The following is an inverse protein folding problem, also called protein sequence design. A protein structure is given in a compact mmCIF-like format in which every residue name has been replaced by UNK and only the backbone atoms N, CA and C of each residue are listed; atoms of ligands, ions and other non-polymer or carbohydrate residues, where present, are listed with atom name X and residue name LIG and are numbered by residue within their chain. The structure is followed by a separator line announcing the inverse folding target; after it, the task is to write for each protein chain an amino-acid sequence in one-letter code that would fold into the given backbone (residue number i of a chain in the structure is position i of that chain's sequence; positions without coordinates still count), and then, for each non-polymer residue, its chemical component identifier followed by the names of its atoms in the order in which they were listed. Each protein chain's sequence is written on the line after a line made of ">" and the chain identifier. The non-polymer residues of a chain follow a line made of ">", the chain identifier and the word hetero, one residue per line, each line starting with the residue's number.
data_IF_901621525135
#
_entry.id   IF_901621525135
#
_cell.length_a   1.000
_cell.length_b   1.000
_cell.length_c   1.000
_cell.angle_alpha   90.00
_cell.angle_beta   90.00
_cell.angle_gamma   90.00
#
_symmetry.space_group_name_H-M   'P 1'
#
loop_
_entity.id
_entity.type
_entity.pdbx_description
1 polymer ?
#
# COMPACT_ATOMS: atom_id res chain seq x y z
N UNK A 1 16.25 10.98 25.50
CA UNK A 1 16.70 9.79 24.19
C UNK A 1 16.36 8.42 24.76
N UNK A 2 15.23 7.93 24.14
CA UNK A 2 14.94 5.98 24.64
C UNK A 2 16.12 5.73 24.91
N UNK A 3 15.52 4.68 26.42
CA UNK A 3 16.80 3.55 26.73
C UNK A 3 15.92 2.25 27.01
N UNK A 4 16.70 0.91 26.94
CA UNK A 4 16.47 0.03 27.10
C UNK A 4 16.94 -1.15 28.81
N UNK A 5 15.85 -1.74 29.27
CA UNK A 5 16.86 -2.01 30.60
C UNK A 5 16.57 -3.50 30.24
N UNK A 6 18.29 -3.91 29.85
CA UNK A 6 18.48 -5.21 29.30
C UNK A 6 17.98 -6.40 30.04
N UNK A 7 17.17 -7.30 29.52
CA UNK A 7 16.71 -8.43 29.97
C UNK A 7 17.01 -9.72 29.03
N UNK A 8 16.79 -11.02 29.01
CA UNK A 8 16.81 -11.99 28.39
C UNK A 8 15.39 -12.04 27.10
N UNK A 9 14.43 -11.42 27.69
CA UNK A 9 13.06 -11.64 27.12
C UNK A 9 13.42 -10.55 26.12
N UNK A 10 14.09 -9.22 26.15
CA UNK A 10 14.24 -7.99 25.19
C UNK A 10 15.86 -8.60 24.12
N UNK A 11 16.74 -9.26 24.80
CA UNK A 11 17.77 -10.18 24.18
C UNK A 11 16.82 -10.75 22.94
N UNK A 12 16.22 -11.32 23.27
CA UNK A 12 15.03 -12.06 22.29
C UNK A 12 14.29 -11.73 21.48
N UNK A 13 13.28 -10.79 22.04
CA UNK A 13 12.86 -9.70 21.10
C UNK A 13 13.61 -9.29 19.61
N UNK A 14 14.89 -8.94 19.51
CA UNK A 14 15.92 -7.75 19.48
C UNK A 14 16.00 -8.83 18.45
N UNK A 15 16.45 -10.42 18.48
CA UNK A 15 17.14 -11.26 17.87
C UNK A 15 15.90 -11.79 16.80
N UNK A 16 14.86 -11.86 17.16
CA UNK A 16 13.65 -12.46 16.60
C UNK A 16 12.99 -10.96 15.46
N UNK A 17 13.09 -9.84 15.56
CA UNK A 17 12.89 -9.12 14.62
C UNK A 17 14.25 -9.01 13.89
N UNK A 18 15.45 -9.11 13.97
CA UNK A 18 16.36 -9.27 12.65
C UNK A 18 16.50 -10.58 11.94
N UNK A 19 16.13 -11.83 12.73
CA UNK A 19 15.51 -12.67 12.08
C UNK A 19 14.03 -13.32 11.15
N UNK A 20 13.25 -12.19 12.03
CA UNK A 20 12.13 -12.16 10.69
C UNK A 20 12.61 -11.12 9.42
N UNK A 21 12.98 -10.55 9.38
CA UNK A 21 13.78 -9.86 8.22
C UNK A 21 14.44 -10.38 7.50
N UNK A 22 15.54 -11.23 7.74
CA UNK A 22 16.13 -12.37 6.96
C UNK A 22 15.66 -13.10 6.89
N UNK A 23 14.24 -13.82 7.27
CA UNK A 23 13.30 -14.62 6.52
C UNK A 23 12.71 -14.22 5.50
N UNK A 24 11.95 -13.05 5.93
CA UNK A 24 11.27 -12.50 5.09
C UNK A 24 11.56 -12.20 3.61
N UNK A 25 13.27 -11.86 3.84
CA UNK A 25 14.47 -11.20 2.09
C UNK A 25 14.31 -12.65 1.76
N UNK A 26 14.55 -13.98 2.47
CA UNK A 26 14.48 -15.67 2.11
C UNK A 26 13.86 -15.82 1.55
N UNK A 27 12.10 -15.53 2.04
CA UNK A 27 11.01 -15.72 1.55
C UNK A 27 10.68 -14.91 0.04
N UNK A 28 10.96 -13.71 -0.04
CA UNK A 28 10.75 -13.12 -1.21
C UNK A 28 11.77 -13.50 -2.62
N UNK A 29 12.82 -13.88 -1.98
CA UNK A 29 14.09 -14.53 -3.53
C UNK A 29 13.32 -15.73 -3.43
N UNK A 30 12.85 -16.41 -2.69
CA UNK A 30 12.28 -17.92 -3.16
C UNK A 30 11.12 -17.83 -4.27
N UNK A 31 10.32 -16.93 -3.64
CA UNK A 31 8.81 -16.59 -4.41
C UNK A 31 8.77 -15.73 -5.74
N UNK A 32 10.02 -14.78 -5.73
CA UNK A 32 10.52 -14.06 -7.05
C UNK A 32 10.81 -14.95 -8.50
N UNK A 33 11.61 -15.89 -7.52
CA UNK A 33 11.59 -17.10 -9.21
C UNK A 33 10.55 -17.60 -9.98
N UNK A 34 9.45 -17.56 -9.07
CA UNK A 34 7.98 -17.84 -9.70
C UNK A 34 7.42 -16.69 -9.93
N UNK A 35 7.31 -15.58 -9.80
CA UNK A 35 6.55 -14.93 -10.19
C UNK A 35 6.60 -14.14 -11.80
N UNK A 36 5.62 -14.38 -12.40
CA UNK A 36 5.25 -13.40 -13.36
C UNK A 36 5.08 -14.98 -14.69
N UNK A 37 5.17 -15.96 -13.79
CA UNK A 37 5.69 -17.19 -14.79
C UNK A 37 4.52 -18.20 -15.13
N UNK A 38 4.13 -18.82 -16.27
CA UNK A 38 3.02 -19.47 -16.64
C UNK A 38 3.55 -21.33 -15.46
N UNK A 39 2.63 -21.45 -14.26
CA UNK A 39 3.08 -22.18 -13.51
C UNK A 39 2.72 -24.19 -14.10
N UNK A 40 3.89 -24.63 -14.15
CA UNK A 40 3.42 -26.26 -14.13
C UNK A 40 2.88 -26.80 -13.69
N UNK A 41 2.67 -27.94 -13.15
CA UNK A 41 1.89 -28.39 -11.61
C UNK A 41 3.15 -28.63 -10.88
N UNK A 42 4.42 -28.83 -11.53
CA UNK A 42 5.80 -29.22 -10.27
C UNK A 42 5.70 -28.05 -10.12
N UNK A 43 5.72 -26.85 -10.71
CA UNK A 43 6.27 -25.74 -10.03
C UNK A 43 5.36 -24.80 -8.86
N UNK A 44 3.71 -25.16 -9.40
CA UNK A 44 2.87 -25.10 -8.04
C UNK A 44 3.21 -25.93 -6.97
N UNK A 45 3.53 -27.12 -6.65
CA UNK A 45 3.95 -28.14 -5.64
C UNK A 45 5.47 -27.28 -5.17
N UNK A 46 6.34 -26.72 -5.73
CA UNK A 46 7.45 -26.08 -4.89
C UNK A 46 6.93 -24.88 -4.79
N UNK A 47 5.88 -23.85 -5.49
CA UNK A 47 5.52 -22.96 -4.97
C UNK A 47 4.62 -23.39 -3.57
N UNK A 48 3.69 -24.13 -3.32
CA UNK A 48 3.16 -24.27 -1.90
C UNK A 48 4.44 -24.79 -0.53
N UNK A 49 5.30 -25.55 -1.39
CA UNK A 49 6.24 -25.82 -0.37
C UNK A 49 6.62 -24.58 0.31
N UNK A 50 6.97 -23.77 -0.42
CA UNK A 50 7.49 -22.24 -0.31
C UNK A 50 6.78 -21.74 0.93
N UNK A 51 5.38 -21.98 0.56
CA UNK A 51 4.14 -20.86 1.50
C UNK A 51 4.10 -21.53 2.95
N UNK A 52 4.02 -23.51 2.82
CA UNK A 52 4.27 -23.70 3.79
C UNK A 52 5.46 -24.02 4.98
N UNK A 53 6.67 -23.78 4.06
CA UNK A 53 8.24 -23.84 5.02
C UNK A 53 7.67 -22.08 5.88
N UNK A 54 7.45 -21.25 5.05
CA UNK A 54 7.11 -19.56 6.00
C UNK A 54 5.80 -19.74 6.76
N UNK A 55 5.41 -20.55 7.04
CA UNK A 55 4.01 -20.53 7.50
C UNK A 55 2.89 -19.60 6.64
N UNK A 56 2.74 -19.49 5.82
CA UNK A 56 1.82 -18.30 4.77
C UNK A 56 0.46 -19.09 4.55
N UNK A 57 -0.89 -18.45 4.93
CA UNK A 57 -1.66 -18.95 4.87
C UNK A 57 -1.84 -19.49 3.45
N UNK A 58 -2.81 -20.49 2.98
CA UNK A 58 -3.44 -20.62 1.41
C UNK A 58 -4.15 -21.52 1.31
N UNK A 59 -4.90 -21.42 0.49
CA UNK A 59 -5.95 -22.58 0.31
C UNK A 59 -6.09 -23.27 -1.08
N UNK A 60 -4.41 -23.12 -1.66
CA UNK A 60 -4.12 -23.42 -3.13
C UNK A 60 -3.76 -22.34 -3.58
N UNK A 61 -3.53 -22.08 -4.60
CA UNK A 61 -2.73 -21.05 -5.53
C UNK A 61 -3.94 -20.60 -6.82
N UNK A 62 -5.40 -21.39 -6.53
CA UNK A 62 -5.93 -21.21 -7.86
C UNK A 62 -7.24 -19.45 -7.17
N UNK A 63 -7.87 -19.22 -7.64
CA UNK A 63 -8.16 -17.72 -7.51
C UNK A 63 -9.75 -17.78 -8.35
N UNK A 64 -10.79 -17.85 -8.24
CA UNK A 64 -11.56 -17.77 -8.86
C UNK A 64 -11.91 -16.40 -9.81
N UNK A 65 -12.26 -16.20 -10.40
CA UNK A 65 -12.58 -15.40 -11.69
C UNK A 65 -13.28 -14.73 -11.25
N UNK A 66 -14.18 -14.68 -10.33
CA UNK A 66 -15.35 -13.80 -10.19
C UNK A 66 -14.87 -12.54 -9.30
N UNK A 67 -13.70 -12.73 -8.20
CA UNK A 67 -13.30 -11.19 -8.00
C UNK A 67 -13.08 -10.54 -9.09
N UNK A 68 -12.74 -10.94 -10.28
CA UNK A 68 -12.97 -9.82 -11.26
C UNK A 68 -14.21 -9.54 -11.99
N UNK A 69 -14.74 -10.84 -12.42
CA UNK A 69 -15.53 -10.49 -13.36
C UNK A 69 -16.91 -10.00 -12.79
N UNK A 70 -17.04 -10.30 -11.58
CA UNK A 70 -18.34 -9.50 -10.30
C UNK A 70 -17.90 -8.52 -9.93
N UNK A 71 -16.53 -7.72 -10.11
CA UNK A 71 -16.17 -6.48 -9.39
C UNK A 71 -16.81 -5.50 -10.31
N UNK A 72 -17.70 -4.45 -10.33
CA UNK A 72 -18.71 -3.48 -10.98
C UNK A 72 -17.75 -2.99 -11.83
N UNK A 73 -16.40 -2.57 -10.97
CA UNK A 73 -16.12 -1.88 -12.00
C UNK A 73 -15.38 -1.97 -13.28
N UNK A 74 -14.82 -3.45 -12.96
CA UNK A 74 -14.38 -4.64 -14.09
C UNK A 74 -15.58 -4.52 -15.18
N UNK A 75 -16.39 -5.03 -14.29
CA UNK A 75 -17.40 -5.38 -15.23
C UNK A 75 -18.19 -3.84 -16.74
N UNK A 76 -18.32 -2.81 -15.82
CA UNK A 76 -19.20 -1.96 -16.44
C UNK A 76 -18.08 -0.58 -17.14
N UNK A 77 -17.19 -0.82 -16.38
CA UNK A 77 -15.64 0.23 -17.42
C UNK A 77 -15.36 -0.27 -18.42
N UNK A 78 -15.00 -0.12 -19.15
CA UNK A 78 -14.07 -0.53 -20.40
C UNK A 78 -12.97 0.68 -20.75
N UNK A 79 -12.11 0.32 -21.08
CA UNK A 79 -11.09 1.44 -21.26
C UNK A 79 -10.61 1.09 -22.74
N UNK A 80 -11.01 0.41 -23.71
CA UNK A 80 -10.78 0.46 -25.01
C UNK A 80 -11.31 1.42 -26.46
N UNK A 81 -11.73 2.08 -25.88
CA UNK A 81 -12.07 3.44 -26.75
C UNK A 81 -10.84 4.86 -26.11
N UNK A 82 -10.15 4.29 -25.23
CA UNK A 82 -9.06 5.61 -24.94
C UNK A 82 -7.67 5.55 -25.88
N UNK A 83 -7.57 6.26 -26.85
CA UNK A 83 -6.73 7.01 -27.66
C UNK A 83 -7.03 7.97 -27.81
N UNK A 84 -4.92 8.22 -27.13
CA UNK A 84 -4.84 9.84 -26.87
C UNK A 84 -3.98 10.08 -28.17
N UNK A 85 -2.61 11.35 -27.89
CA UNK A 85 -1.57 10.95 -27.86
C UNK A 85 -0.21 10.79 -27.12
N UNK A 86 -0.57 10.69 -25.74
CA UNK A 86 -0.05 10.41 -24.96
C UNK A 86 -0.20 9.01 -23.84
N UNK A 87 -1.50 8.81 -23.72
CA UNK A 87 -2.34 7.32 -23.66
C UNK A 87 -3.55 6.92 -24.10
N UNK A 88 -2.89 5.44 -24.21
CA UNK A 88 -3.72 4.06 -25.31
C UNK A 88 -3.68 3.39 -24.28
N UNK A 89 -4.92 2.59 -24.98
CA UNK A 89 -5.64 1.35 -24.45
C UNK A 89 -4.53 0.15 -25.08
N UNK A 90 -4.31 -0.69 -24.09
CA UNK A 90 -3.68 -2.03 -24.62
C UNK A 90 -4.49 -3.17 -23.79
N UNK A 91 -4.96 -4.02 -24.65
CA UNK A 91 -5.56 -5.60 -23.86
C UNK A 91 -4.16 -6.46 -23.55
N UNK A 92 -4.14 -6.24 -22.29
CA UNK A 92 -3.07 -7.10 -21.98
C UNK A 92 -3.65 -8.43 -21.80
N UNK A 93 -2.78 -9.80 -21.72
CA UNK A 93 -3.28 -11.19 -21.64
C UNK A 93 -2.51 -11.77 -20.59
N UNK A 94 -3.18 -12.15 -19.66
CA UNK A 94 -2.25 -13.04 -18.53
C UNK A 94 -2.78 -14.10 -19.11
N UNK A 95 -2.00 -15.05 -18.94
CA UNK A 95 -2.05 -16.30 -19.31
C UNK A 95 -2.28 -16.98 -18.30
N UNK A 96 -3.67 -18.50 -18.08
CA UNK A 96 -4.18 -19.40 -16.95
C UNK A 96 -2.93 -20.00 -16.81
N UNK A 97 -3.16 -19.50 -15.55
CA UNK A 97 -1.89 -20.25 -14.35
C UNK A 97 -0.35 -19.13 -14.10
N UNK A 98 -0.70 -17.97 -14.74
CA UNK A 98 0.56 -17.37 -14.83
C UNK A 98 0.63 -16.93 -12.91
N UNK A 99 1.65 -17.00 -12.19
CA UNK A 99 1.68 -16.69 -10.68
C UNK A 99 1.70 -15.13 -11.02
N UNK A 100 0.86 -14.55 -9.78
CA UNK A 100 0.67 -13.03 -9.75
C UNK A 100 0.46 -12.70 -8.25
N UNK A 101 1.20 -11.36 -8.10
CA UNK A 101 0.03 -11.07 -6.57
C UNK A 101 -1.05 -10.34 -6.48
N UNK A 102 -1.96 -11.09 -5.34
CA UNK A 102 -3.39 -10.52 -5.57
C UNK A 102 -3.63 -9.62 -4.49
N UNK A 103 -2.59 -9.63 -3.59
CA UNK A 103 -2.37 -8.13 -2.97
C UNK A 103 -1.28 -7.75 -2.61
N UNK A 104 -0.78 -6.86 -1.71
CA UNK A 104 0.33 -5.93 -1.73
C UNK A 104 0.71 -6.31 -0.50
N UNK A 105 -0.14 -6.17 0.33
CA UNK A 105 0.65 -6.65 1.85
C UNK A 105 0.06 -7.59 3.01
N UNK A 106 0.09 -8.59 3.13
CA UNK A 106 -0.43 -9.18 4.75
C UNK A 106 1.03 -9.26 6.05
N UNK A 107 0.48 -8.76 6.93
CA UNK A 107 1.63 -8.96 8.22
C UNK A 107 1.18 -10.56 8.75
N UNK A 108 2.19 -11.07 8.76
CA UNK A 108 2.62 -12.39 9.68
C UNK A 108 3.52 -12.49 10.96
N UNK A 109 2.61 -13.72 11.89
CA UNK A 109 3.22 -13.25 12.94
C UNK A 109 3.32 -12.01 13.73
N UNK A 110 4.17 -11.55 14.79
CA UNK A 110 3.74 -10.66 15.58
C UNK A 110 5.34 -9.49 15.09
N UNK A 111 6.39 -10.13 14.80
CA UNK A 111 7.59 -9.33 14.42
C UNK A 111 7.12 -8.63 12.94
N UNK A 112 8.41 -8.89 12.22
CA UNK A 112 8.47 -8.00 10.66
C UNK A 112 8.05 -9.17 9.53
N UNK A 113 7.67 -10.22 9.56
CA UNK A 113 7.28 -10.92 8.46
C UNK A 113 6.09 -10.52 8.25
N UNK A 114 5.73 -10.00 6.68
CA UNK A 114 4.92 -10.26 6.05
C UNK A 114 5.00 -10.78 4.38
N UNK A 115 3.75 -11.03 3.60
CA UNK A 115 4.07 -11.85 2.95
C UNK A 115 2.58 -10.78 1.85
N UNK A 116 3.06 -10.81 0.07
CA UNK A 116 1.87 -10.79 -0.43
C UNK A 116 1.13 -11.68 -1.11
N UNK A 117 0.11 -11.90 -0.82
CA UNK A 117 -0.98 -12.92 -1.20
C UNK A 117 -0.42 -13.50 -3.10
N UNK A 118 -0.25 -14.79 -3.38
CA UNK A 118 0.05 -15.07 -4.56
C UNK A 118 -0.98 -16.40 -4.94
N UNK A 119 -1.46 -15.99 -6.03
CA UNK A 119 -2.34 -16.86 -7.10
C UNK A 119 -2.23 -16.85 -8.70
N UNK A 120 -2.70 -17.62 -9.20
CA UNK A 120 -3.21 -17.53 -10.60
C UNK A 120 -4.69 -17.64 -10.84
N UNK A 121 -5.24 -17.69 -11.92
CA UNK A 121 -6.54 -18.03 -12.40
C UNK A 121 -6.28 -19.04 -13.75
N UNK A 122 -7.48 -20.10 -13.48
CA UNK A 122 -7.88 -21.07 -14.55
C UNK A 122 -7.92 -20.95 -16.11
N UNK A 123 -7.60 -19.88 -16.61
CA UNK A 123 -8.12 -19.25 -17.97
C UNK A 123 -7.16 -17.82 -18.62
N UNK A 124 -7.29 -17.55 -19.05
CA UNK A 124 -6.60 -16.35 -19.41
C UNK A 124 -7.29 -15.08 -19.31
N UNK A 125 -6.87 -14.17 -18.76
CA UNK A 125 -7.36 -12.90 -18.07
C UNK A 125 -6.95 -11.63 -19.50
N UNK A 126 -8.09 -11.03 -19.65
CA UNK A 126 -7.89 -9.92 -20.36
C UNK A 126 -7.90 -8.96 -19.25
N UNK A 127 -6.71 -8.17 -19.25
CA UNK A 127 -7.05 -7.03 -18.79
C UNK A 127 -6.36 -5.63 -19.23
N UNK A 128 -7.79 -5.19 -18.88
CA UNK A 128 -7.54 -3.23 -19.58
C UNK A 128 -6.61 -2.35 -19.65
N UNK A 129 -5.65 -2.25 -19.71
CA UNK A 129 -3.81 -1.17 -19.24
C UNK A 129 -3.96 -0.26 -20.47
N UNK A 130 -4.06 0.86 -19.67
CA UNK A 130 -3.41 2.60 -19.91
C UNK A 130 -2.19 2.49 -20.09
N UNK A 131 -1.71 2.57 -21.10
CA UNK A 131 -0.03 3.12 -21.81
C UNK A 131 0.45 4.26 -21.68
N UNK A 132 1.30 4.65 -21.13
CA UNK A 132 2.05 5.89 -21.45
C UNK A 132 3.42 6.18 -22.06
N UNK A 133 4.19 6.04 -23.07
CA UNK A 133 4.92 5.90 -23.73
C UNK A 133 5.61 4.20 -23.77
N UNK A 134 4.28 3.56 -23.83
CA UNK A 134 4.50 2.31 -24.29
C UNK A 134 5.03 1.49 -23.15
N UNK A 135 5.12 2.09 -21.80
CA UNK A 135 4.99 1.63 -20.41
C UNK A 135 3.69 1.47 -19.83
N UNK A 136 3.21 -0.09 -18.98
CA UNK A 136 2.19 0.11 -18.11
C UNK A 136 1.85 1.58 -17.31
N UNK A 137 0.59 2.38 -17.17
CA UNK A 137 0.68 3.24 -16.41
C UNK A 137 -0.59 2.95 -15.17
N UNK A 138 -1.60 2.61 -15.88
CA UNK A 138 -2.67 2.31 -15.10
C UNK A 138 -3.61 0.96 -15.59
N UNK A 139 -4.02 0.25 -14.13
CA UNK A 139 -4.41 -1.28 -14.64
C UNK A 139 -5.58 -1.49 -13.69
N UNK A 140 -7.09 -2.03 -13.74
CA UNK A 140 -7.59 -2.36 -12.27
C UNK A 140 -7.36 -3.63 -11.85
N UNK A 141 -5.72 -4.01 -11.84
CA UNK A 141 -5.53 -5.50 -11.22
C UNK A 141 -5.99 -5.50 -9.83
N UNK A 142 -6.10 -7.07 -9.75
CA UNK A 142 -6.79 -7.91 -8.44
C UNK A 142 -6.22 -6.93 -7.75
N UNK A 143 -4.91 -7.24 -7.38
CA UNK A 143 -4.02 -6.62 -6.40
C UNK A 143 -4.60 -5.39 -6.05
N UNK A 144 -4.25 -4.27 -6.89
CA UNK A 144 -5.09 -2.65 -6.96
C UNK A 144 -6.99 -2.51 -6.06
N UNK A 145 -7.70 -3.84 -6.55
CA UNK A 145 -9.08 -4.16 -5.90
C UNK A 145 -8.89 -4.40 -4.61
N UNK A 146 -7.93 -5.96 -4.37
CA UNK A 146 -8.00 -5.96 -2.91
C UNK A 146 -7.67 -5.46 -1.95
N UNK A 147 -6.33 -4.32 -2.79
CA UNK A 147 -5.84 -3.36 -1.54
C UNK A 147 -6.73 -1.96 -1.22
N UNK A 148 -7.70 -1.94 -1.68
CA UNK A 148 -8.75 -0.75 -1.86
C UNK A 148 -9.97 -1.39 -0.88
N UNK A 149 -9.85 -2.57 -0.65
CA UNK A 149 -11.38 -3.28 -0.29
C UNK A 149 -12.17 -2.60 1.26
N UNK A 150 -10.84 -2.56 2.15
CA UNK A 150 -11.37 -1.65 3.11
C UNK A 150 -11.30 -0.25 3.18
N UNK A 151 -11.08 0.91 2.11
CA UNK A 151 -11.28 2.13 1.70
C UNK A 151 -12.78 1.72 1.17
N UNK A 152 -13.02 1.10 0.42
CA UNK A 152 -14.69 0.97 -0.64
C UNK A 152 -15.13 0.71 0.64
N UNK A 153 -15.07 -0.07 1.49
CA UNK A 153 -15.92 -0.46 2.70
C UNK A 153 -16.48 0.33 3.48
N UNK A 154 -15.87 1.29 3.95
CA UNK A 154 -15.85 2.02 5.05
C UNK A 154 -16.48 3.70 4.10
N UNK A 155 -16.10 3.92 3.08
CA UNK A 155 -16.91 4.86 2.25
C UNK A 155 -18.05 5.22 2.75
N UNK A 156 -18.82 6.10 2.92
CA UNK A 156 -19.92 6.58 3.53
C UNK A 156 -20.29 7.80 3.71
N UNK A 157 -21.65 8.63 3.37
CA UNK A 157 -21.98 10.03 3.31
C UNK A 157 -21.19 10.94 2.71
N UNK A 158 -20.28 11.84 2.39
CA UNK A 158 -19.53 12.90 1.77
C UNK A 158 -18.31 11.84 1.64
N UNK A 159 -17.96 11.32 0.34
CA UNK A 159 -16.59 11.04 0.77
C UNK A 159 -15.84 11.45 -0.67
N UNK A 160 -14.33 11.65 -0.27
CA UNK A 160 -13.37 12.07 -0.79
C UNK A 160 -12.17 11.41 -0.95
N UNK A 161 -11.46 11.71 -2.10
CA UNK A 161 -9.81 11.25 -2.54
C UNK A 161 -9.09 12.01 -2.88
N UNK A 162 -7.81 11.78 -2.81
CA UNK A 162 -6.64 12.68 -3.38
C UNK A 162 -6.38 12.04 -4.34
N UNK A 163 -5.91 11.78 -5.45
CA UNK A 163 -6.17 10.79 -6.37
C UNK A 163 -7.02 10.52 -7.36
N UNK A 164 -7.40 10.71 -8.36
CA UNK A 164 -8.44 10.55 -9.79
C UNK A 164 -8.33 9.06 -10.23
N UNK A 165 -6.93 8.75 -10.45
CA UNK A 165 -6.93 7.61 -11.25
C UNK A 165 -7.35 7.32 -12.37
N UNK A 166 -7.76 6.15 -12.89
CA UNK A 166 -9.10 5.42 -13.53
C UNK A 166 -10.39 5.43 -12.82
N UNK A 167 -10.48 6.08 -11.51
CA UNK A 167 -11.73 6.27 -10.90
C UNK A 167 -12.26 4.65 -10.63
N UNK A 168 -11.64 4.33 -10.03
CA UNK A 168 -12.10 3.06 -9.43
C UNK A 168 -12.81 2.70 -7.98
N UNK A 169 -11.95 3.52 -7.01
CA UNK A 169 -12.63 3.79 -5.78
C UNK A 169 -13.88 4.94 -5.50
N UNK A 170 -14.03 6.01 -6.85
CA UNK A 170 -15.04 6.72 -6.70
C UNK A 170 -16.12 6.21 -7.55
N UNK A 171 -15.98 5.16 -8.97
CA UNK A 171 -17.13 4.82 -8.90
C UNK A 171 -17.75 3.56 -8.06
N UNK A 172 -16.54 2.43 -7.13
CA UNK A 172 -17.51 2.13 -6.30
C UNK A 172 -18.47 2.69 -5.43
N UNK A 173 -17.44 3.67 -4.29
CA UNK A 173 -18.63 4.66 -3.82
C UNK A 173 -19.57 4.54 -4.59
N UNK A 174 -19.80 5.30 -5.35
CA UNK A 174 -20.71 6.34 -6.14
C UNK A 174 -22.28 5.24 -6.10
N UNK A 175 -21.57 3.74 -6.29
CA UNK A 175 -22.80 2.29 -5.87
C UNK A 175 -23.26 2.45 -5.33
N UNK A 176 -22.53 2.51 -3.82
CA UNK A 176 -23.27 2.01 -2.38
C UNK A 176 -24.34 3.45 -2.32
N UNK A 177 -25.42 2.54 -1.73
CA UNK A 177 -26.60 3.34 -0.94
C UNK A 177 -26.10 4.31 0.21
N UNK A 178 -25.27 4.29 1.00
CA UNK A 178 -25.13 5.53 2.05
C UNK A 178 -23.83 5.93 1.61
N UNK A 179 -23.67 6.17 0.33
CA UNK A 179 -22.70 7.70 -0.12
C UNK A 179 -23.54 8.53 -0.47
N UNK A 180 -23.37 9.95 -0.45
CA UNK A 180 -24.27 10.55 -1.02
C UNK A 180 -23.07 11.39 -1.73
N UNK A 181 -22.33 11.88 -2.08
CA UNK A 181 -21.41 12.23 -3.54
C UNK A 181 -19.79 11.92 -3.03
N UNK A 182 -18.80 11.78 -4.13
CA UNK A 182 -17.56 11.95 -3.86
C UNK A 182 -17.06 13.26 -4.60
N UNK A 183 -15.93 13.71 -4.13
CA UNK A 183 -15.42 14.20 -4.09
C UNK A 183 -13.79 14.49 -4.40
N UNK A 184 -13.07 14.82 -5.30
CA UNK A 184 -11.72 13.98 -5.91
C UNK A 184 -10.75 15.39 -5.94
N UNK A 185 -9.15 15.27 -5.44
CA UNK A 185 -8.45 16.01 -5.56
C UNK A 185 -7.51 15.44 -6.55
N UNK A 186 -7.04 16.12 -7.94
CA UNK A 186 -6.83 15.28 -9.06
C UNK A 186 -5.60 16.67 -9.39
N UNK A 187 -4.02 16.67 -9.68
CA UNK A 187 -3.11 17.35 -9.96
C UNK A 187 -3.15 17.35 -11.43
N UNK A 188 -3.23 16.11 -11.72
CA UNK A 188 -3.10 16.08 -13.13
C UNK A 188 -4.26 16.37 -14.05
N UNK A 189 -4.15 17.66 -14.60
CA UNK A 189 -4.97 17.60 -15.54
C UNK A 189 -5.44 16.74 -17.39
N UNK A 190 -4.34 16.35 -17.48
CA UNK A 190 -4.75 15.09 -18.64
C UNK A 190 -5.39 14.24 -18.07
N UNK A 191 -4.89 13.38 -16.92
CA UNK A 191 -5.74 12.11 -16.37
C UNK A 191 -7.50 12.77 -16.03
N UNK A 192 -7.52 14.01 -15.88
CA UNK A 192 -8.94 14.62 -15.43
C UNK A 192 -9.51 14.76 -16.98
N UNK A 193 -9.14 14.97 -18.09
CA UNK A 193 -9.69 15.15 -19.15
C UNK A 193 -9.72 13.62 -19.87
N UNK A 194 -8.94 12.93 -19.75
CA UNK A 194 -8.70 11.50 -19.77
C UNK A 194 -10.21 10.62 -19.30
N UNK A 195 -10.61 10.67 -17.91
CA UNK A 195 -11.60 10.41 -17.14
C UNK A 195 -12.80 10.87 -17.54
N UNK A 196 -12.59 12.19 -17.36
CA UNK A 196 -14.40 13.03 -17.59
C UNK A 196 -14.61 12.80 -19.10
N UNK A 197 -13.67 12.13 -20.25
CA UNK A 197 -14.34 12.21 -21.73
C UNK A 197 -14.74 10.41 -22.10
N UNK A 198 -13.85 9.43 -21.63
CA UNK A 198 -13.82 8.18 -21.42
C UNK A 198 -14.20 7.26 -20.06
N UNK A 199 -14.56 7.38 -19.27
CA UNK A 199 -14.74 6.82 -18.46
C UNK A 199 -15.96 7.44 -17.21
N UNK A 200 -15.87 8.40 -17.14
CA UNK A 200 -17.11 9.37 -16.19
C UNK A 200 -18.45 8.97 -16.97
N UNK A 201 -18.87 9.01 -18.16
CA UNK A 201 -20.34 8.92 -19.33
C UNK A 201 -20.66 7.35 -18.84
N UNK A 202 -19.72 6.23 -18.26
CA UNK A 202 -19.70 4.69 -18.00
C UNK A 202 -20.81 4.75 -16.96
N UNK A 203 -20.68 5.44 -15.33
CA UNK A 203 -20.63 5.35 -14.22
C UNK A 203 -22.31 5.72 -14.40
N UNK A 204 -22.91 4.42 -13.59
CA UNK A 204 -24.32 4.07 -13.69
C UNK A 204 -24.60 4.68 -12.32
N UNK A 205 -24.54 5.78 -12.03
CA UNK A 205 -24.81 6.68 -11.11
C UNK A 205 -25.55 8.13 -11.36
N UNK A 206 -26.34 8.01 -10.57
CA UNK A 206 -26.81 10.10 -10.94
C UNK A 206 -26.00 10.74 -9.34
N UNK A 207 -25.31 10.33 -8.60
CA UNK A 207 -24.86 10.95 -7.35
C UNK A 207 -23.47 11.32 -7.77
N UNK A 208 -23.51 12.74 -7.07
CA UNK A 208 -22.65 13.95 -7.31
C UNK A 208 -21.04 13.33 -7.41
N UNK A 209 -20.28 13.50 -8.59
CA UNK A 209 -19.29 13.55 -8.74
C UNK A 209 -18.04 14.75 -8.83
N UNK A 210 -17.48 15.56 -8.14
CA UNK A 210 -16.87 16.67 -8.33
C UNK A 210 -15.43 16.13 -8.08
N UNK A 211 -14.53 16.59 -9.40
CA UNK A 211 -13.33 17.13 -9.52
C UNK A 211 -13.03 18.22 -9.25
N UNK A 212 -11.69 18.49 -8.35
CA UNK A 212 -10.74 19.62 -8.29
C UNK A 212 -9.64 19.11 -8.66
N UNK A 213 -9.27 20.40 -9.70
CA UNK A 213 -8.25 20.21 -10.41
C UNK A 213 -7.26 21.05 -9.60
N UNK A 214 -6.36 20.34 -8.72
CA UNK A 214 -5.60 20.75 -7.83
C UNK A 214 -4.36 19.71 -6.59
N UNK A 215 -3.65 20.54 -6.13
CA UNK A 215 -2.44 19.47 -5.64
C UNK A 215 -3.00 19.31 -4.19
N UNK A 216 -2.96 17.87 -4.44
CA UNK A 216 -3.32 16.99 -2.66
C UNK A 216 -2.44 17.81 -1.65
N UNK A 217 -1.62 18.41 -1.72
CA UNK A 217 -0.57 18.97 -0.57
C UNK A 217 -1.51 19.65 -0.59
N UNK A 218 -1.75 20.46 -0.96
CA UNK A 218 -2.85 22.26 -0.44
C UNK A 218 -3.69 21.72 -0.01
N UNK A 219 -4.50 21.15 -0.56
CA UNK A 219 -6.27 20.10 0.09
C UNK A 219 -5.91 19.83 1.51
N UNK A 220 -4.75 19.03 1.86
CA UNK A 220 -4.57 18.38 3.16
C UNK A 220 -4.62 19.13 4.19
N UNK A 221 -6.07 19.94 4.10
CA UNK A 221 -5.85 20.96 5.60
C UNK A 221 -7.59 20.99 6.38
N UNK A 222 -7.04 20.85 7.52
CA UNK A 222 -8.32 20.51 8.36
C UNK A 222 -9.55 21.49 7.87
N UNK A 223 -9.74 22.27 7.62
CA UNK A 223 -10.96 22.92 6.83
C UNK A 223 -11.32 22.50 5.81
N UNK A 224 -10.32 21.63 5.26
CA UNK A 224 -11.04 20.82 3.86
C UNK A 224 -11.72 19.19 3.96
N UNK A 225 -10.62 18.85 4.75
CA UNK A 225 -10.78 17.60 5.14
C UNK A 225 -11.59 17.06 6.60
N UNK A 226 -12.41 18.08 6.91
CA UNK A 226 -13.45 18.16 7.86
C UNK A 226 -14.95 18.15 7.15
N UNK A 227 -15.04 18.43 5.86
CA UNK A 227 -16.39 18.45 5.27
C UNK A 227 -16.78 17.33 4.50
N UNK A 228 -16.23 16.00 4.67
CA UNK A 228 -16.20 14.74 4.66
C UNK A 228 -16.54 14.09 5.83
N UNK A 229 -17.53 12.85 5.47
CA UNK A 229 -17.06 11.91 6.08
C UNK A 229 -16.51 10.72 6.16
N UNK A 230 -15.97 10.53 5.45
CA UNK A 230 -14.54 9.59 5.14
C UNK A 230 -13.37 10.51 3.77
N UNK A 231 -12.58 9.76 4.27
CA UNK A 231 -11.81 10.12 3.03
C UNK A 231 -10.11 8.72 2.97
N UNK A 232 -10.40 8.72 1.44
CA UNK A 232 -8.76 7.90 1.39
C UNK A 232 -7.65 8.63 0.14
N UNK A 233 -6.72 8.75 0.90
CA UNK A 233 -5.80 9.32 0.63
C UNK A 233 -4.99 8.25 -0.74
N UNK A 234 -4.71 8.52 -1.85
CA UNK A 234 -4.32 7.14 -3.12
C UNK A 234 -3.54 8.17 -4.30
N UNK A 235 -2.88 9.23 -4.07
CA UNK A 235 -2.31 10.16 -5.14
C UNK A 235 -0.74 9.45 -5.53
N UNK A 236 -0.09 8.59 -5.16
CA UNK A 236 1.26 8.12 -5.25
C UNK A 236 1.19 6.78 -6.56
N UNK A 237 1.81 6.32 -6.72
CA UNK A 237 2.04 4.84 -7.93
C UNK A 237 2.45 3.78 -6.97
N UNK A 238 3.48 3.92 -6.08
CA UNK A 238 4.40 2.65 -5.55
C UNK A 238 4.26 2.56 -4.14
N UNK A 239 4.78 2.14 -3.26
CA UNK A 239 5.10 2.54 -2.14
C UNK A 239 6.73 3.21 -1.73
N UNK A 240 7.72 3.52 -3.01
CA UNK A 240 8.83 4.13 -2.93
C UNK A 240 8.49 5.80 -3.38
N UNK A 241 7.75 6.58 -3.72
CA UNK A 241 7.26 7.52 -4.04
C UNK A 241 5.88 7.69 -2.91
N UNK A 242 5.37 6.87 -2.72
CA UNK A 242 4.38 6.79 -1.72
C UNK A 242 4.82 7.11 -0.34
N UNK A 243 6.28 6.90 -0.42
CA UNK A 243 6.71 7.04 1.29
C UNK A 243 7.27 8.53 1.28
N UNK A 244 7.52 9.40 0.23
CA UNK A 244 8.08 10.83 0.21
C UNK A 244 6.73 11.48 0.47
N UNK A 245 5.42 11.24 0.01
CA UNK A 245 4.28 11.63 0.08
C UNK A 245 3.59 11.47 1.30
N UNK A 246 3.53 10.71 2.00
CA UNK A 246 3.32 10.54 3.02
C UNK A 246 3.95 11.05 4.41
N UNK A 247 5.35 11.13 4.18
CA UNK A 247 6.06 12.22 4.51
C UNK A 247 5.40 13.26 4.82
N UNK A 248 5.17 13.61 3.77
CA UNK A 248 5.36 15.19 3.85
C UNK A 248 3.83 15.96 4.07
N UNK A 249 2.60 14.47 4.32
CA UNK A 249 1.67 14.25 4.67
C UNK A 249 1.57 14.17 6.47
N UNK A 250 2.39 13.41 7.09
CA UNK A 250 2.67 13.43 8.27
C UNK A 250 3.40 14.78 8.97
N UNK A 251 4.31 15.20 8.35
CA UNK A 251 5.00 16.71 8.55
C UNK A 251 3.39 17.80 9.09
N UNK A 252 2.29 17.85 8.24
CA UNK A 252 1.45 18.53 8.52
C UNK A 252 0.90 18.39 9.95
N UNK A 253 1.15 17.18 10.84
CA UNK A 253 0.85 16.75 11.53
C UNK A 253 -0.92 16.99 12.15
N UNK A 254 -1.59 16.46 11.10
CA UNK A 254 -3.24 16.17 10.87
C UNK A 254 -3.52 14.83 10.90
N UNK A 255 -3.93 14.31 11.80
CA UNK A 255 -4.43 12.45 11.62
C UNK A 255 -5.76 12.62 11.82
N UNK A 256 -6.36 12.30 11.25
CA UNK A 256 -8.17 12.28 11.10
C UNK A 256 -8.48 10.83 11.17
N UNK A 257 -9.59 10.15 12.37
CA UNK A 257 -9.62 8.99 12.24
C UNK A 257 -10.73 8.60 11.20
N UNK A 258 -11.28 9.63 10.26
CA UNK A 258 -12.25 9.21 8.90
C UNK A 258 -10.94 9.05 7.75
N UNK A 259 -10.10 9.15 7.80
CA UNK A 259 -8.82 9.41 7.13
C UNK A 259 -7.87 8.16 6.90
N UNK A 260 -8.22 7.56 5.70
CA UNK A 260 -7.50 6.18 5.46
C UNK A 260 -6.13 6.60 4.14
N UNK A 261 -5.19 5.87 4.13
CA UNK A 261 -4.30 6.01 2.23
C UNK A 261 -3.97 4.68 2.15
N UNK A 262 -3.78 4.42 0.65
CA UNK A 262 -3.75 3.43 0.22
C UNK A 262 -2.37 2.55 0.64
N UNK A 263 -2.14 1.27 0.64
CA UNK A 263 -0.89 0.74 0.52
C UNK A 263 -0.41 1.32 2.12
N UNK A 264 -1.07 2.06 2.92
CA UNK A 264 -0.30 2.52 4.04
C UNK A 264 0.59 1.79 4.77
N UNK A 265 -0.45 0.22 5.29
CA UNK A 265 0.91 -0.69 5.66
C UNK A 265 2.17 -1.03 5.02
N UNK A 266 2.60 -1.16 3.74
CA UNK A 266 3.14 -1.39 2.68
C UNK A 266 4.56 0.02 3.36
N UNK A 267 3.83 0.76 3.25
CA UNK A 267 4.87 2.10 3.18
C UNK A 267 5.31 2.20 4.85
N UNK A 268 4.44 2.14 5.53
CA UNK A 268 5.13 1.78 6.73
C UNK A 268 5.76 0.43 7.70
N UNK A 269 5.73 -0.63 6.07
CA UNK A 269 6.59 -2.01 6.87
C UNK A 269 8.18 -1.19 6.38
N UNK A 270 8.32 -0.74 5.89
CA UNK A 270 9.81 0.01 5.09
C UNK A 270 10.47 0.88 6.25
N UNK A 271 8.96 1.56 7.10
CA UNK A 271 9.62 2.53 7.89
C UNK A 271 9.63 1.65 9.13
N UNK A 272 9.22 0.40 9.56
CA UNK A 272 9.49 -0.41 10.58
C UNK A 272 10.65 -1.37 10.57
N UNK A 273 11.47 -1.62 9.05
CA UNK A 273 12.29 -2.07 9.22
C UNK A 273 13.48 -1.34 9.54
N UNK A 274 13.90 0.13 8.81
CA UNK A 274 14.51 1.11 9.84
C UNK A 274 14.15 1.24 10.98
N UNK A 275 13.75 1.59 11.47
CA UNK A 275 13.04 1.67 12.86
C UNK A 275 13.57 0.24 13.89
N UNK A 276 13.32 -0.68 13.59
CA UNK A 276 13.81 -1.72 13.98
C UNK A 276 15.02 -2.16 14.18
N UNK A 277 15.93 -1.64 12.68
CA UNK A 277 17.70 -1.85 12.92
C UNK A 277 18.08 -0.69 13.67
N UNK A 278 17.63 0.61 13.92
CA UNK A 278 17.66 1.62 14.33
C UNK A 278 17.82 1.40 15.83
N UNK A 279 16.62 0.78 16.44
CA UNK A 279 16.30 0.23 17.56
C UNK A 279 17.21 -0.86 18.19
N UNK A 280 17.52 -1.83 17.66
CA UNK A 280 19.09 -3.17 17.39
C UNK A 280 20.02 -2.35 17.31
N UNK A 281 20.62 -1.37 16.54
CA UNK A 281 22.09 -1.20 17.14
C UNK A 281 21.46 0.02 18.05
N UNK A 282 21.26 0.82 18.44
CA UNK A 282 20.88 1.57 20.20
C UNK A 282 20.54 0.53 20.98
N UNK A 283 20.04 -0.06 20.98
CA UNK A 283 20.28 -1.80 22.10
C UNK A 283 21.42 -2.21 22.27
N UNK A 284 22.55 -2.87 21.36
CA UNK A 284 23.58 -3.41 21.15
C UNK A 284 24.64 -2.11 21.55
N UNK A 285 24.24 -0.49 21.81
CA UNK A 285 25.01 0.39 22.35
C UNK A 285 26.13 0.50 21.16
N UNK A 286 25.71 0.45 20.06
CA UNK A 286 26.56 0.96 18.73
C UNK A 286 26.05 2.42 18.15
N UNK A 287 27.07 2.92 18.02
CA UNK A 287 26.70 4.90 17.61
C UNK A 287 25.94 4.76 16.49
N UNK A 288 24.77 5.11 16.67
CA UNK A 288 23.58 5.62 15.19
C UNK A 288 23.95 6.30 14.63
N UNK A 289 25.05 7.23 14.52
CA UNK A 289 25.43 7.75 13.53
C UNK A 289 25.88 6.98 12.60
N UNK A 290 26.36 5.40 12.69
CA UNK A 290 27.27 4.74 11.36
C UNK A 290 25.75 4.28 11.11
N UNK A 291 24.77 3.78 11.62
CA UNK A 291 23.40 3.25 11.16
C UNK A 291 22.42 4.51 10.12
N UNK A 292 22.87 5.27 10.67
CA UNK A 292 22.49 6.83 9.54
C UNK A 292 23.01 6.48 8.54
N UNK A 293 24.64 6.71 8.58
CA UNK A 293 25.65 6.96 7.13
C UNK A 293 25.11 5.88 6.56
N UNK A 294 25.08 4.84 7.00
CA UNK A 294 25.03 3.29 5.75
C UNK A 294 23.87 3.47 5.05
N UNK A 295 22.74 4.32 5.33
CA UNK A 295 21.42 4.48 4.50
C UNK A 295 21.40 5.83 3.71
N UNK A 296 20.84 5.41 2.45
CA UNK A 296 20.46 6.30 1.41
C UNK A 296 18.98 6.62 0.71
N UNK A 297 19.16 7.46 -0.19
CA UNK A 297 17.89 8.22 -0.66
C UNK A 297 16.22 8.15 0.98
N UNK A 298 15.44 8.05 0.53
CA UNK A 298 14.45 7.69 1.83
C UNK A 298 14.47 7.38 2.89
N UNK A 299 15.51 6.06 2.79
CA UNK A 299 15.51 5.52 3.51
C UNK A 299 16.65 6.26 4.88
N UNK A 300 17.47 7.04 4.47
CA UNK A 300 18.20 8.04 5.44
C UNK A 300 17.84 8.89 5.87
N UNK A 301 16.54 9.67 5.05
CA UNK A 301 15.80 10.56 5.92
C UNK A 301 14.86 10.15 6.66
N UNK A 302 13.96 8.99 6.98
CA UNK A 302 13.59 8.13 7.77
C UNK A 302 14.46 7.99 8.84
N UNK A 303 15.58 7.73 8.58
CA UNK A 303 16.36 6.60 9.67
C UNK A 303 16.98 8.64 10.51
N UNK A 304 16.99 9.52 10.15
CA UNK A 304 17.11 11.19 10.49
C UNK A 304 16.34 11.40 11.21
N UNK A 305 14.62 11.21 10.86
CA UNK A 305 13.49 11.56 10.89
C UNK A 305 13.43 10.46 12.73
N UNK A 306 13.54 9.50 12.81
CA UNK A 306 13.34 7.95 14.19
C UNK A 306 15.03 8.65 15.01
N UNK A 307 16.19 9.03 14.46
CA UNK A 307 16.79 9.55 15.36
C UNK A 307 16.45 10.97 16.33
N UNK A 308 15.56 11.90 15.69
CA UNK A 308 14.79 12.70 16.02
C UNK A 308 14.35 12.74 17.31
N UNK A 309 13.05 12.10 16.89
CA UNK A 309 11.73 11.49 17.61
C UNK A 309 12.06 10.60 18.65
N UNK A 310 13.27 9.79 18.54
CA UNK A 310 13.93 8.53 19.80
C UNK A 310 14.76 9.78 20.74
N UNK A 311 15.26 10.80 20.39
CA UNK A 311 16.14 11.39 20.85
C UNK A 311 15.02 12.77 21.79
N UNK A 312 14.15 12.94 21.53
CA UNK A 312 13.08 13.61 22.23
C UNK A 312 12.63 12.92 23.78
N UNK A 313 12.10 11.68 23.62
CA UNK A 313 11.58 10.57 23.85
C UNK A 313 12.24 9.95 25.08
N UNK A 314 11.78 9.85 26.15
CA UNK A 314 12.99 9.22 27.44
C UNK A 314 12.30 8.21 28.40
N UNK A 315 11.25 7.76 27.56
CA UNK A 315 10.88 6.12 28.06
C UNK A 315 12.03 5.28 27.97
N UNK A 316 11.72 4.13 29.06
CA UNK A 316 12.67 3.13 29.27
C UNK A 316 12.26 2.10 28.80
N UNK A 317 12.14 1.06 27.78
CA UNK A 317 11.49 -0.51 27.12
C UNK A 317 12.00 -1.40 28.06
N UNK A 318 11.24 -2.30 28.74
CA UNK A 318 11.57 -3.10 29.38
C UNK A 318 11.18 -4.25 29.07
N UNK A 319 9.95 -4.55 27.91
CA UNK A 319 9.29 -5.74 27.41
C UNK A 319 9.41 -5.84 25.94
N UNK A 320 9.23 -6.91 25.51
CA UNK A 320 9.04 -7.32 23.89
C UNK A 320 7.83 -6.70 24.10
N UNK A 321 6.88 -6.95 24.50
CA UNK A 321 5.12 -6.00 24.43
C UNK A 321 5.39 -4.50 24.04
N UNK A 322 6.30 -3.61 24.65
CA UNK A 322 6.39 -2.09 24.91
C UNK A 322 7.62 -1.84 23.56
N UNK A 323 8.71 -2.94 22.88
CA UNK A 323 9.27 -2.60 21.73
C UNK A 323 8.43 -2.88 20.84
N UNK A 324 7.60 -3.81 20.58
CA UNK A 324 6.93 -4.37 19.32
C UNK A 324 6.37 -2.83 18.98
N UNK A 325 5.45 -2.22 20.34
CA UNK A 325 3.87 -1.18 20.17
C UNK A 325 5.31 -0.12 19.46
N UNK A 326 6.40 0.14 20.18
CA UNK A 326 7.04 1.41 19.60
C UNK A 326 6.80 0.89 17.86
N UNK A 327 7.21 -0.09 17.43
CA UNK A 327 7.24 -0.56 16.04
C UNK A 327 6.20 -0.56 15.66
N UNK A 328 5.48 -1.06 15.68
CA UNK A 328 4.18 -1.80 14.98
C UNK A 328 3.10 -0.30 14.82
N UNK A 329 2.79 0.42 16.30
CA UNK A 329 1.55 1.20 16.29
C UNK A 329 1.56 2.21 15.06
N UNK A 330 0.62 2.45 14.66
CA UNK A 330 1.02 3.38 13.36
C UNK A 330 0.95 4.81 13.90
N UNK A 331 0.40 5.13 14.93
CA UNK A 331 0.15 6.63 15.48
C UNK A 331 2.09 6.89 15.85
N UNK A 332 2.47 6.04 16.38
CA UNK A 332 3.42 5.96 16.62
C UNK A 332 4.43 6.70 15.51
N UNK A 333 4.80 5.61 14.69
CA UNK A 333 5.12 5.60 13.56
C UNK A 333 5.26 7.27 12.47
N UNK A 334 3.82 7.64 12.34
CA UNK A 334 3.49 8.46 11.80
C UNK A 334 3.77 9.97 12.59
N UNK A 335 3.31 9.84 13.85
CA UNK A 335 4.33 10.75 14.88
C UNK A 335 5.93 10.80 14.06
N UNK A 336 6.56 9.93 14.23
CA UNK A 336 8.28 9.95 13.80
C UNK A 336 8.38 10.60 13.01
N UNK A 337 7.32 10.46 11.57
CA UNK A 337 7.47 10.65 10.37
C UNK A 337 7.56 12.24 10.35
N UNK A 338 6.52 12.62 10.93
CA UNK A 338 6.05 14.43 11.40
C UNK A 338 7.70 14.97 11.92
N UNK A 339 8.68 14.55 12.28
CA UNK A 339 9.78 15.03 12.60
C UNK A 339 10.90 15.28 11.44
#
# INVERSE_FOLDING_TARGET
>A
MIKFEKNAELDRAMKNLILSMVDMDNYLTEILAYNERVLTSKMEEEVLNILDKYKIPHNGLKYDIKILTENPYYRDIKLDNVDTSTVCYENAIIKKRTLMNMEFHRPAGKYLFHYHPVGYFDRDIHLPVLKEEGRVWMSPAVSEIESMREGIEKGHGKCMTMGLGIGLIQYMWLLKEDVESVTVVEFNKDVIDLFDRYIRPQFKTDKKLEIIHGNALDYYNKDFLTQFDYGYIDFWESTEDGLEMYMKLMEKRLFLPHVDFWIEDSILNDVKYIVSSYLYDLYEGKGVANFIFSMVGESKVVAKKANRYFKTRNDIIKSEEELLNIIHDKSVLRELLSH
#
